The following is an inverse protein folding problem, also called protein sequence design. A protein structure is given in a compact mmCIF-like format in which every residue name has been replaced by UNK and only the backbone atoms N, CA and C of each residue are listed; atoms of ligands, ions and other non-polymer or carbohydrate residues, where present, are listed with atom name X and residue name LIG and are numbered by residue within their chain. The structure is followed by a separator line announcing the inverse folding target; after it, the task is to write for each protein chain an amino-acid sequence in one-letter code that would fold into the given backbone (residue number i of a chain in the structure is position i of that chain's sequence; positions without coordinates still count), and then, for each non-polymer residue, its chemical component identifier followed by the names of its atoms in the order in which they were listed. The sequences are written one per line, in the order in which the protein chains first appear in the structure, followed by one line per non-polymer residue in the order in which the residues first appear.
data_IF_118156102530
#
_entry.id   IF_118156102530
#
_cell.length_a   1.000
_cell.length_b   1.000
_cell.length_c   1.000
_cell.angle_alpha   90.00
_cell.angle_beta   90.00
_cell.angle_gamma   90.00
#
_symmetry.space_group_name_H-M   'P 1'
#
loop_
_entity.id
_entity.type
_entity.pdbx_description
1 polymer ?
#
# COMPACT_ATOMS: atom_id res chain seq x y z
N UNK A 1 -28.59 -32.71 -53.92
CA UNK A 1 -28.40 -32.51 -53.17
C UNK A 1 -26.64 -31.59 -53.18
N UNK A 2 -26.58 -30.67 -53.37
CA UNK A 2 -25.10 -29.92 -53.54
C UNK A 2 -23.68 -30.02 -52.40
N UNK A 3 -23.18 -31.07 -53.04
CA UNK A 3 -22.12 -31.10 -52.15
C UNK A 3 -21.09 -30.39 -52.04
N UNK A 4 -20.83 -29.47 -53.22
CA UNK A 4 -19.69 -28.48 -53.51
C UNK A 4 -20.04 -27.52 -52.39
N UNK A 5 -20.99 -27.19 -51.70
CA UNK A 5 -21.10 -25.66 -50.45
C UNK A 5 -21.28 -26.46 -49.22
N UNK A 6 -20.80 -27.66 -49.03
CA UNK A 6 -20.66 -28.46 -47.65
C UNK A 6 -19.33 -28.48 -47.09
N UNK A 7 -18.42 -28.48 -48.32
CA UNK A 7 -16.88 -28.49 -47.97
C UNK A 7 -16.35 -26.60 -47.30
N UNK A 8 -17.06 -25.59 -47.76
CA UNK A 8 -16.44 -24.32 -47.26
C UNK A 8 -16.90 -24.47 -45.73
N UNK A 9 -17.71 -24.64 -45.34
CA UNK A 9 -18.88 -24.52 -44.06
C UNK A 9 -18.30 -25.73 -42.91
N UNK A 10 -18.16 -27.00 -43.49
CA UNK A 10 -16.98 -27.68 -42.02
C UNK A 10 -15.72 -27.65 -42.16
N UNK A 11 -15.08 -26.72 -43.19
CA UNK A 11 -13.78 -25.85 -42.47
C UNK A 11 -14.06 -24.92 -41.71
N UNK A 12 -14.81 -23.67 -42.04
CA UNK A 12 -15.25 -22.74 -40.86
C UNK A 12 -15.26 -22.92 -39.48
N UNK A 13 -16.53 -24.24 -39.59
CA UNK A 13 -16.81 -24.61 -38.49
C UNK A 13 -15.91 -25.15 -37.58
N UNK A 14 -14.55 -25.79 -38.24
CA UNK A 14 -13.71 -26.79 -37.48
C UNK A 14 -12.64 -25.26 -37.29
N UNK A 15 -12.51 -24.48 -37.99
CA UNK A 15 -11.47 -23.05 -37.81
C UNK A 15 -12.30 -22.93 -36.30
N UNK A 16 -13.23 -21.96 -36.67
CA UNK A 16 -14.23 -21.48 -35.14
C UNK A 16 -13.77 -22.35 -33.76
N UNK A 17 -13.89 -23.57 -34.19
CA UNK A 17 -13.92 -24.42 -32.77
C UNK A 17 -12.39 -24.67 -32.33
N UNK A 18 -11.21 -24.71 -33.18
CA UNK A 18 -10.27 -24.22 -33.04
C UNK A 18 -9.76 -22.82 -32.39
N UNK A 19 -10.33 -21.74 -32.58
CA UNK A 19 -9.75 -20.90 -31.79
C UNK A 19 -10.69 -20.75 -30.87
N UNK A 20 -11.96 -20.93 -30.75
CA UNK A 20 -12.32 -21.14 -29.64
C UNK A 20 -11.60 -21.68 -28.47
N UNK A 21 -11.28 -23.30 -28.78
CA UNK A 21 -10.28 -23.90 -27.88
C UNK A 21 -8.88 -23.22 -27.74
N UNK A 22 -8.54 -22.91 -28.52
CA UNK A 22 -7.52 -21.97 -28.11
C UNK A 22 -7.69 -20.61 -27.22
N UNK A 23 -8.74 -20.37 -27.37
CA UNK A 23 -9.08 -18.91 -26.80
C UNK A 23 -9.47 -19.84 -25.27
N UNK A 24 -9.90 -20.57 -25.03
CA UNK A 24 -10.20 -21.37 -23.66
C UNK A 24 -9.14 -21.83 -23.31
N UNK A 25 -7.95 -21.82 -23.72
CA UNK A 25 -6.22 -23.14 -23.11
C UNK A 25 -6.36 -21.27 -22.95
N UNK A 26 -5.99 -20.66 -23.88
CA UNK A 26 -5.43 -19.53 -23.21
C UNK A 26 -5.57 -18.79 -22.09
N UNK A 27 -7.03 -18.86 -21.83
CA UNK A 27 -8.19 -18.85 -20.43
C UNK A 27 -7.46 -19.10 -19.18
N UNK A 28 -7.50 -20.47 -19.65
CA UNK A 28 -6.95 -22.01 -18.54
C UNK A 28 -6.14 -21.97 -18.11
N UNK A 29 -5.14 -21.26 -18.99
CA UNK A 29 -3.99 -21.03 -18.47
C UNK A 29 -2.61 -19.90 -17.52
N UNK A 30 -4.06 -19.09 -17.07
CA UNK A 30 -3.38 -18.15 -15.58
C UNK A 30 -2.58 -17.18 -15.79
N UNK A 31 -1.47 -17.21 -16.84
CA UNK A 31 -0.25 -16.20 -16.85
C UNK A 31 -1.12 -14.85 -16.98
N UNK A 32 -1.97 -14.61 -16.90
CA UNK A 32 -2.60 -13.11 -16.20
C UNK A 32 -2.87 -13.09 -14.75
N UNK A 33 -1.82 -13.25 -13.73
CA UNK A 33 -2.11 -12.93 -12.58
C UNK A 33 -2.32 -11.74 -12.21
N UNK A 34 -2.97 -10.84 -13.20
CA UNK A 34 -3.39 -9.74 -12.63
C UNK A 34 -4.61 -9.75 -11.35
N UNK A 35 -3.55 -9.20 -9.92
CA UNK A 35 -4.88 -8.85 -8.68
C UNK A 35 -4.74 -9.99 -8.01
N UNK A 36 -4.29 -10.40 -6.73
CA UNK A 36 -4.67 -10.37 -5.76
C UNK A 36 -3.56 -9.90 -4.58
N UNK A 37 -2.74 -9.50 -4.39
CA UNK A 37 -1.89 -9.13 -3.64
C UNK A 37 -2.03 -7.55 -3.75
N UNK A 38 -2.17 -6.64 -4.73
CA UNK A 38 -1.87 -5.47 -4.89
C UNK A 38 -3.07 -5.15 -4.20
N UNK A 39 -4.27 -5.27 -4.34
CA UNK A 39 -5.74 -5.00 -4.00
C UNK A 39 -6.16 -5.63 -2.16
N UNK A 40 -5.20 -5.61 -1.49
CA UNK A 40 -4.81 -6.09 -0.02
C UNK A 40 -4.19 -5.28 0.73
N UNK A 41 -3.12 -4.65 -0.11
CA UNK A 41 -2.30 -3.81 0.42
C UNK A 41 -2.93 -2.43 0.81
N UNK A 42 -3.61 -2.01 -0.25
CA UNK A 42 -4.32 -0.47 -0.62
C UNK A 42 -5.14 -0.42 0.42
N UNK A 43 -5.95 -1.01 1.44
CA UNK A 43 -6.63 -0.61 2.84
C UNK A 43 -5.57 -0.71 4.07
N UNK A 44 -4.96 -1.21 3.77
CA UNK A 44 -3.86 -1.47 5.26
C UNK A 44 -3.07 -0.33 5.22
N UNK A 45 -2.36 0.41 4.71
CA UNK A 45 -1.50 1.25 4.12
C UNK A 45 -2.03 2.66 4.09
N UNK A 46 -2.18 3.75 4.27
CA UNK A 46 -2.67 4.76 4.37
C UNK A 46 -2.27 6.43 4.72
N UNK A 47 -2.23 7.18 3.89
CA UNK A 47 -1.81 8.60 3.78
C UNK A 47 -2.67 9.19 4.78
N UNK A 48 -2.15 9.96 5.40
CA UNK A 48 -3.03 11.20 5.86
C UNK A 48 -2.87 12.54 5.06
N UNK A 49 -4.04 12.26 4.35
CA UNK A 49 -3.85 14.07 3.56
C UNK A 49 -4.85 15.00 3.94
N UNK A 50 -4.13 16.44 4.04
CA UNK A 50 -4.93 17.34 4.85
C UNK A 50 -5.36 18.25 4.01
N UNK A 51 -6.58 18.43 3.57
CA UNK A 51 -7.24 19.28 2.86
C UNK A 51 -8.18 19.95 3.80
N UNK A 52 -8.19 21.29 3.63
CA UNK A 52 -9.76 22.25 3.74
C UNK A 52 -10.07 21.98 5.56
N UNK A 53 -8.85 22.12 6.28
CA UNK A 53 -8.23 21.37 8.01
C UNK A 53 -8.79 19.76 7.90
N UNK A 54 -9.61 19.14 7.43
CA UNK A 54 -9.92 17.96 7.44
C UNK A 54 -8.66 16.82 7.18
N UNK A 55 -8.55 15.98 8.00
CA UNK A 55 -7.57 14.51 7.42
C UNK A 55 -8.57 13.86 6.59
N UNK A 56 -7.96 13.76 5.25
CA UNK A 56 -8.62 12.08 5.01
C UNK A 56 -7.70 11.18 4.52
N UNK A 57 -7.90 9.59 4.62
CA UNK A 57 -7.15 8.56 4.39
C UNK A 57 -7.11 8.33 3.36
N UNK A 58 -6.22 8.38 2.63
CA UNK A 58 -5.29 7.93 1.05
C UNK A 58 -5.24 6.90 0.86
N UNK A 59 -5.60 5.65 0.15
CA UNK A 59 -4.85 4.28 0.22
C UNK A 59 -3.67 4.48 -0.57
N UNK A 60 -2.61 3.56 -0.17
CA UNK A 60 -1.52 3.78 -1.10
C UNK A 60 -1.10 2.33 -1.48
N UNK A 61 -1.10 1.96 -3.01
CA UNK A 61 -1.22 0.97 -3.86
C UNK A 61 -0.14 -0.08 -3.15
N UNK A 62 1.72 0.68 -3.47
CA UNK A 62 2.43 0.41 -3.55
C UNK A 62 3.40 0.78 -2.21
N UNK A 63 3.62 0.85 -1.11
CA UNK A 63 4.24 1.13 -0.05
C UNK A 63 5.72 1.73 -0.52
N UNK A 64 6.14 0.78 -1.42
CA UNK A 64 7.70 0.51 -1.64
C UNK A 64 7.86 1.52 -2.75
N UNK A 65 6.97 1.81 -3.53
CA UNK A 65 7.32 2.64 -4.76
C UNK A 65 7.15 3.95 -4.00
N UNK A 66 5.72 3.86 -3.20
CA UNK A 66 5.54 5.18 -2.73
C UNK A 66 6.48 5.88 -1.86
N UNK A 67 7.33 5.06 -0.82
CA UNK A 67 8.69 5.60 -0.26
C UNK A 67 9.68 5.93 -1.66
N UNK A 68 9.98 4.96 -2.31
CA UNK A 68 10.86 5.24 -3.40
C UNK A 68 11.40 6.44 -3.80
N UNK A 69 9.25 6.84 -4.55
CA UNK A 69 9.23 8.18 -5.36
C UNK A 69 9.17 9.50 -4.34
N UNK A 70 8.66 9.82 -3.21
CA UNK A 70 8.61 10.90 -2.36
C UNK A 70 9.73 11.42 -2.37
N UNK A 71 9.78 12.42 -2.78
CA UNK A 71 10.89 13.90 -2.70
C UNK A 71 11.11 14.20 -1.36
N UNK A 72 9.88 13.91 -0.22
CA UNK A 72 9.93 14.58 1.16
C UNK A 72 9.62 13.53 2.14
N UNK A 73 10.94 13.62 3.36
CA UNK A 73 10.66 12.65 4.32
C UNK A 73 9.20 11.94 4.42
N UNK A 74 8.70 10.38 4.29
CA UNK A 74 7.69 9.93 4.98
C UNK A 74 8.30 8.88 6.56
N UNK A 75 7.05 9.76 7.22
CA UNK A 75 7.03 8.86 8.43
C UNK A 75 5.57 7.92 8.56
N UNK A 76 5.97 7.21 9.32
CA UNK A 76 4.90 5.78 9.13
C UNK A 76 4.51 5.55 10.97
N UNK A 77 3.66 5.07 10.82
CA UNK A 77 2.79 5.05 12.10
C UNK A 77 2.44 3.40 12.03
N UNK A 78 3.19 2.11 12.38
CA UNK A 78 2.55 1.25 12.30
C UNK A 78 1.81 1.18 13.78
N UNK A 79 0.98 0.45 13.38
CA UNK A 79 -0.32 0.57 14.66
C UNK A 79 -1.76 -0.82 13.97
N UNK A 80 -2.40 -0.87 15.19
CA UNK A 80 -3.70 -2.10 14.67
C UNK A 80 -4.70 -1.75 16.05
N UNK A 81 -5.72 -1.75 15.63
CA UNK A 81 -7.08 -1.68 16.33
C UNK A 81 -7.12 -1.98 17.83
N UNK A 82 -6.45 -3.05 17.87
CA UNK A 82 -6.56 -4.06 19.73
C UNK A 82 -5.28 -2.92 20.02
N UNK A 83 -4.56 -2.81 19.73
CA UNK A 83 -3.31 -1.72 20.77
C UNK A 83 -3.50 -0.47 21.50
N UNK A 84 -3.53 -0.83 22.38
CA UNK A 84 -4.09 0.61 23.63
C UNK A 84 -3.31 1.73 23.40
N UNK A 85 -1.73 1.52 23.49
CA UNK A 85 -1.09 2.95 23.23
C UNK A 85 -0.96 3.58 21.98
N UNK A 86 -1.47 2.91 20.96
CA UNK A 86 -1.64 2.96 19.87
C UNK A 86 -2.79 4.14 19.28
N UNK A 87 -3.58 4.07 19.67
CA UNK A 87 -4.84 4.65 20.08
C UNK A 87 -4.51 6.07 21.11
N UNK A 88 -3.81 6.03 21.85
CA UNK A 88 -2.93 7.33 22.66
C UNK A 88 -2.25 8.09 21.64
N UNK A 89 -1.55 7.34 20.67
CA UNK A 89 -0.69 7.96 19.69
C UNK A 89 -1.35 8.96 18.46
N UNK A 90 -2.76 8.19 18.04
CA UNK A 90 -3.71 8.70 16.90
C UNK A 90 -4.12 9.63 17.16
N UNK A 91 -4.35 10.99 17.76
CA UNK A 91 -4.16 11.97 17.69
C UNK A 91 -3.22 12.80 17.57
N UNK A 92 -2.04 12.18 18.39
CA UNK A 92 -0.78 13.19 17.75
C UNK A 92 -0.35 13.13 16.59
N UNK A 93 -0.69 11.62 15.69
CA UNK A 93 -0.50 11.15 14.44
C UNK A 93 -1.59 12.38 13.48
N UNK A 94 -2.08 12.23 14.10
CA UNK A 94 -2.96 13.39 12.89
C UNK A 94 -2.66 14.77 13.30
N UNK A 95 -2.35 15.26 14.38
CA UNK A 95 -1.60 16.78 14.71
C UNK A 95 -0.43 16.99 13.33
N UNK A 96 0.30 15.65 13.53
CA UNK A 96 1.55 15.68 13.35
C UNK A 96 1.48 15.81 11.54
N UNK A 97 -0.16 15.26 10.73
CA UNK A 97 -0.28 15.35 9.50
C UNK A 97 -0.57 16.70 9.02
N UNK A 98 -0.95 17.74 10.31
CA UNK A 98 -1.28 18.79 9.70
C UNK A 98 -0.35 20.17 9.67
N UNK A 99 0.62 20.00 10.95
CA UNK A 99 1.77 20.48 11.37
C UNK A 99 3.09 20.42 10.11
N UNK A 100 3.21 19.15 9.51
CA UNK A 100 3.72 18.78 8.43
C UNK A 100 3.10 18.56 6.95
N UNK A 101 2.10 19.14 7.19
CA UNK A 101 1.63 19.46 6.00
C UNK A 101 2.65 20.04 4.61
N UNK A 102 2.98 19.35 3.43
CA UNK A 102 3.76 19.59 2.25
C UNK A 102 5.04 19.57 2.96
N UNK A 103 5.49 18.95 4.12
CA UNK A 103 6.82 19.20 4.61
C UNK A 103 7.17 17.63 4.82
N UNK A 104 6.29 16.98 4.99
CA UNK A 104 6.43 15.10 4.97
C UNK A 104 5.01 14.51 5.27
N UNK A 105 5.30 13.34 4.58
CA UNK A 105 4.18 12.37 4.51
C UNK A 105 3.99 11.80 5.66
N UNK A 106 2.80 11.71 6.16
CA UNK A 106 2.20 10.88 7.41
C UNK A 106 1.54 9.55 7.03
N UNK A 107 1.87 8.80 7.26
CA UNK A 107 1.18 7.43 6.89
C UNK A 107 1.20 6.59 8.08
N UNK A 108 0.18 5.73 7.84
CA UNK A 108 -0.37 4.54 9.14
C UNK A 108 -0.51 3.56 8.25
N UNK A 109 -0.03 2.44 8.91
CA UNK A 109 0.12 0.95 8.26
C UNK A 109 -0.44 -0.05 9.69
N UNK A 110 -1.62 -0.53 8.78
CA UNK A 110 -2.07 -1.28 9.94
C UNK A 110 -1.78 -2.69 9.97
N UNK A 111 -1.14 -3.36 10.97
CA UNK A 111 0.03 -4.64 11.13
C UNK A 111 -1.10 -5.70 10.87
N UNK A 112 -2.05 -5.81 11.14
CA UNK A 112 -3.00 -6.67 10.61
C UNK A 112 -3.00 -7.06 9.20
N UNK A 113 -3.45 -5.98 8.37
CA UNK A 113 -3.73 -5.94 6.99
C UNK A 113 -2.44 -6.29 6.77
N UNK A 114 -1.26 -5.54 6.82
CA UNK A 114 -0.33 -5.02 6.25
C UNK A 114 0.97 -6.15 6.83
N UNK A 115 0.94 -7.82 7.18
CA UNK A 115 1.37 -8.46 7.91
C UNK A 115 2.96 -9.03 7.28
N UNK A 116 3.24 -8.74 6.13
CA UNK A 116 4.34 -8.61 5.17
C UNK A 116 5.35 -7.76 5.82
N UNK A 117 4.79 -6.00 5.24
CA UNK A 117 5.33 -4.92 5.13
C UNK A 117 5.65 -4.83 6.48
N UNK A 118 5.08 -4.82 8.12
CA UNK A 118 5.24 -4.68 8.89
C UNK A 118 6.68 -5.85 9.64
N UNK A 119 6.32 -7.13 9.10
CA UNK A 119 7.75 -8.28 9.30
C UNK A 119 8.80 -7.15 8.75
N UNK A 120 9.08 -7.03 7.76
CA UNK A 120 10.12 -6.46 6.43
C UNK A 120 10.92 -5.35 7.28
N UNK A 121 9.76 -4.49 7.66
CA UNK A 121 10.06 -3.24 8.52
C UNK A 121 10.21 -3.76 10.33
N UNK A 122 10.24 -4.69 10.54
CA UNK A 122 10.58 -5.32 12.10
C UNK A 122 9.24 -4.51 13.16
N UNK A 123 8.08 -4.31 12.40
CA UNK A 123 7.05 -3.37 13.38
C UNK A 123 6.27 -4.55 14.33
N UNK A 124 7.26 -5.77 14.79
CA UNK A 124 6.38 -6.52 15.56
C UNK A 124 6.24 -6.40 17.14
N UNK A 125 6.30 -4.90 17.55
CA UNK A 125 6.06 -4.37 18.89
C UNK A 125 5.55 -2.80 18.58
N UNK A 126 3.76 -2.67 18.29
CA UNK A 126 3.44 -1.76 18.40
C UNK A 126 2.93 -0.71 19.17
N UNK A 127 3.17 0.31 19.59
CA UNK A 127 2.74 1.23 18.12
C UNK A 127 4.37 1.36 17.59
N UNK A 128 4.98 1.25 16.10
CA UNK A 128 6.55 1.69 15.94
C UNK A 128 6.11 2.86 14.74
N UNK A 129 6.88 3.76 15.28
CA UNK A 129 7.10 4.74 14.46
C UNK A 129 8.60 4.90 13.17
N UNK A 130 8.71 5.28 12.08
CA UNK A 130 9.44 4.95 11.41
C UNK A 130 9.73 6.34 10.36
N UNK A 131 10.83 6.52 10.05
CA UNK A 131 11.04 7.71 9.20
C UNK A 131 11.51 6.63 7.85
N UNK A 132 11.56 7.48 6.45
CA UNK A 132 12.05 7.15 5.21
C UNK A 132 12.18 8.18 4.54
N UNK A 133 13.55 8.44 3.79
CA UNK A 133 13.61 9.03 3.08
C UNK A 133 14.49 8.53 1.93
N UNK A 134 14.76 9.13 0.68
CA UNK A 134 14.84 8.45 -0.65
C UNK A 134 14.72 7.13 -1.01
N UNK A 135 13.76 6.62 -0.11
CA UNK A 135 12.98 4.89 -0.65
C UNK A 135 14.16 4.09 0.60
N UNK A 136 14.37 4.79 2.06
CA UNK A 136 15.51 4.14 2.66
C UNK A 136 15.11 3.94 4.09
N UNK A 137 15.05 3.09 4.95
CA UNK A 137 14.80 3.59 6.35
C UNK A 137 15.70 4.54 6.85
N UNK A 138 15.62 5.15 7.99
CA UNK A 138 16.48 6.46 8.04
C UNK A 138 16.64 5.86 9.87
N UNK A 139 15.87 6.06 10.61
CA UNK A 139 15.20 5.12 12.00
C UNK A 139 14.19 5.03 12.65
N UNK A 140 13.92 4.37 13.52
CA UNK A 140 12.78 3.67 13.48
C UNK A 140 12.70 4.00 15.12
N UNK A 141 11.34 3.85 16.07
CA UNK A 141 11.23 3.85 17.48
C UNK A 141 10.23 3.08 17.73
N UNK A 142 10.28 2.51 18.81
CA UNK A 142 9.29 1.38 19.34
C UNK A 142 8.18 2.27 20.63
N UNK A 143 7.26 1.98 20.57
CA UNK A 143 6.60 2.28 21.62
C UNK A 143 6.05 3.28 21.98
N UNK A 144 5.22 3.83 22.72
CA UNK A 144 4.37 5.57 22.91
C UNK A 144 4.17 5.55 24.39
N UNK A 145 4.44 6.84 24.62
CA UNK A 145 4.38 7.59 25.47
C UNK A 145 4.26 9.08 25.50
N UNK A 146 3.46 10.14 26.48
CA UNK A 146 3.63 11.64 25.68
C UNK A 146 5.10 12.17 25.99
N UNK A 147 6.23 11.34 26.62
CA UNK A 147 7.38 12.02 26.92
C UNK A 147 8.14 11.75 25.80
N UNK A 148 7.41 10.83 24.71
CA UNK A 148 7.96 10.70 22.93
C UNK A 148 7.85 11.64 22.18
N UNK A 149 6.44 12.57 22.25
CA UNK A 149 6.13 13.41 20.95
C UNK A 149 7.42 14.52 20.56
N UNK A 150 8.55 14.82 21.34
CA UNK A 150 9.20 15.87 20.80
C UNK A 150 10.23 15.07 20.17
N UNK A 151 10.16 13.60 20.64
CA UNK A 151 11.28 12.56 19.64
C UNK A 151 10.80 11.90 18.14
N UNK A 152 9.25 12.25 18.12
CA UNK A 152 8.81 11.82 16.76
C UNK A 152 9.21 13.26 15.88
N UNK A 153 9.02 14.10 16.52
CA UNK A 153 8.72 15.07 15.68
C UNK A 153 10.19 15.75 14.96
N UNK A 154 11.56 15.61 16.15
CA UNK A 154 13.05 15.37 15.68
C UNK A 154 13.39 14.43 14.71
N UNK A 155 12.52 12.80 14.56
CA UNK A 155 12.52 12.24 13.70
C UNK A 155 12.51 12.85 12.57
N UNK A 156 11.16 13.76 12.26
CA UNK A 156 10.95 14.63 10.74
C UNK A 156 12.02 15.21 10.50
N UNK A 157 12.21 16.37 11.45
CA UNK A 157 12.63 17.69 11.32
C UNK A 157 14.09 17.48 11.19
N UNK A 158 14.89 16.08 11.55
CA UNK A 158 16.14 15.94 11.02
C UNK A 158 16.36 15.76 9.62
N UNK A 159 15.15 15.31 9.01
CA UNK A 159 15.40 15.08 8.01
C UNK A 159 14.27 15.65 6.56
N UNK A 160 13.95 16.79 6.77
CA UNK A 160 13.22 17.95 6.05
C UNK A 160 14.85 18.43 5.50
N UNK A 161 14.37 19.01 4.02
CA UNK A 161 15.59 19.58 3.10
C UNK A 161 16.01 20.97 3.47
#
# INVERSE_FOLDING_TARGET
MNLKKAFPVIVVVLILAIAAVILFVLFQDGTLKAGSKEQQETSAVVLLVVENATIRHEPIADFNLFVADADIPVFVDFWAEWCGPCRLAAPFIEQLASEYQDKAHIVKVDVDQAAVLARQYNAQSIPQFSVFKDGKLIESSAGYADSIQDSLRQMIEKQLP
#
